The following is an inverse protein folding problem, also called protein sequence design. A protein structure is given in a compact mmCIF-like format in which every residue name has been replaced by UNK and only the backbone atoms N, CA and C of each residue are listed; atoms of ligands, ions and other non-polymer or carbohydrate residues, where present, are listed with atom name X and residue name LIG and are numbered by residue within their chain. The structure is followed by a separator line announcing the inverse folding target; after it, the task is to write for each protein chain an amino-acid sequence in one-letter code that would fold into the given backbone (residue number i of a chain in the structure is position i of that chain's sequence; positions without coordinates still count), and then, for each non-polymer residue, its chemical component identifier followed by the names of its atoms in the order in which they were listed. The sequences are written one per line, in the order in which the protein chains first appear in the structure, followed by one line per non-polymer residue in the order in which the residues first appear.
data_IF_486777217303
#
_entry.id   IF_486777217303
#
_cell.length_a   1.000
_cell.length_b   1.000
_cell.length_c   1.000
_cell.angle_alpha   90.00
_cell.angle_beta   90.00
_cell.angle_gamma   90.00
#
_symmetry.space_group_name_H-M   'P 1'
#
loop_
_entity.id
_entity.type
_entity.pdbx_description
1 polymer ?
#
# COMPACT_ATOMS: atom_id res chain seq x y z
N UNK A 1 -23.01 -69.79 39.54
CA UNK A 1 -22.20 -70.26 38.42
C UNK A 1 -23.01 -69.70 37.24
N UNK A 2 -21.92 -68.70 36.34
CA UNK A 2 -21.96 -67.84 35.40
C UNK A 2 -23.38 -67.06 34.80
N UNK A 3 -23.25 -65.58 35.25
CA UNK A 3 -23.66 -64.88 34.73
C UNK A 3 -22.73 -64.71 32.91
N UNK A 4 -23.76 -64.77 32.03
CA UNK A 4 -22.94 -64.24 30.66
C UNK A 4 -22.99 -62.47 30.85
N UNK A 5 -22.02 -61.88 30.31
CA UNK A 5 -21.84 -60.47 29.74
C UNK A 5 -21.29 -60.41 28.54
N UNK A 6 -22.67 -59.70 28.38
CA UNK A 6 -22.73 -59.44 26.22
C UNK A 6 -21.85 -58.39 26.62
N UNK A 7 -21.06 -58.40 25.92
CA UNK A 7 -19.65 -57.32 25.55
C UNK A 7 -20.11 -56.44 23.97
N UNK A 8 -20.88 -55.41 23.93
CA UNK A 8 -20.71 -54.40 22.91
C UNK A 8 -19.67 -53.72 22.45
N UNK A 9 -18.76 -54.12 21.52
CA UNK A 9 -17.67 -53.89 20.89
C UNK A 9 -18.37 -52.73 19.99
N UNK A 10 -18.87 -51.47 20.10
CA UNK A 10 -18.55 -50.60 19.21
C UNK A 10 -17.29 -49.88 18.56
N UNK A 11 -17.00 -50.79 17.41
CA UNK A 11 -15.94 -50.13 16.66
C UNK A 11 -15.91 -48.66 16.06
N UNK A 12 -15.59 -47.80 17.16
CA UNK A 12 -15.27 -46.42 16.49
C UNK A 12 -14.39 -46.73 15.07
N UNK A 13 -14.64 -46.62 13.64
CA UNK A 13 -13.73 -46.31 13.19
C UNK A 13 -13.99 -45.13 12.89
N UNK A 14 -12.65 -44.92 13.29
CA UNK A 14 -11.70 -43.12 12.69
C UNK A 14 -11.78 -43.15 11.84
N UNK A 15 -12.54 -43.01 10.82
CA UNK A 15 -12.34 -42.16 9.43
C UNK A 15 -11.12 -41.48 9.37
N UNK A 16 -9.65 -42.27 9.23
CA UNK A 16 -8.65 -41.73 8.60
C UNK A 16 -9.16 -40.97 7.57
N UNK A 17 -9.79 -39.63 7.78
CA UNK A 17 -9.35 -38.65 6.71
C UNK A 17 -7.90 -38.93 5.89
N UNK A 18 -7.41 -39.39 5.21
CA UNK A 18 -6.45 -39.32 4.63
C UNK A 18 -6.80 -37.75 3.81
N UNK A 19 -6.16 -36.59 4.85
CA UNK A 19 -5.60 -35.29 3.88
C UNK A 19 -4.66 -35.43 2.67
N UNK A 20 -5.83 -35.42 0.98
CA UNK A 20 -4.88 -36.05 0.50
C UNK A 20 -3.68 -34.62 0.08
N UNK A 21 -2.80 -35.41 0.02
CA UNK A 21 -1.30 -34.40 -0.08
C UNK A 21 -1.89 -33.52 -1.91
N UNK A 22 -1.16 -32.32 -1.74
CA UNK A 22 -1.21 -31.48 -2.80
C UNK A 22 -0.36 -31.23 -3.58
N UNK A 23 -0.54 -31.61 -4.85
CA UNK A 23 0.17 -31.65 -5.95
C UNK A 23 1.13 -30.68 -6.56
N UNK A 24 1.70 -30.67 -6.44
CA UNK A 24 2.74 -29.55 -7.66
C UNK A 24 2.91 -29.52 -8.90
N UNK A 25 1.88 -28.87 -10.04
CA UNK A 25 2.20 -28.92 -11.37
C UNK A 25 2.97 -27.70 -11.67
N UNK A 26 3.96 -27.46 -11.48
CA UNK A 26 4.83 -26.37 -11.74
C UNK A 26 5.56 -26.77 -13.32
N UNK A 27 5.70 -27.35 -13.97
CA UNK A 27 6.10 -27.52 -15.20
C UNK A 27 4.68 -27.37 -16.04
N UNK A 28 3.76 -27.77 -15.63
CA UNK A 28 2.79 -27.52 -16.65
C UNK A 28 2.43 -25.65 -16.39
N UNK A 29 2.26 -25.08 -15.42
CA UNK A 29 2.73 -23.49 -15.28
C UNK A 29 3.79 -22.64 -15.93
N UNK A 30 4.71 -23.27 -16.18
CA UNK A 30 6.03 -22.93 -17.17
C UNK A 30 5.98 -23.05 -18.16
N UNK A 31 5.28 -24.26 -18.92
CA UNK A 31 4.77 -23.97 -20.41
C UNK A 31 3.82 -23.45 -20.73
N UNK A 32 2.65 -23.04 -19.43
CA UNK A 32 1.67 -21.74 -19.87
C UNK A 32 2.35 -20.52 -20.03
N UNK A 33 3.24 -20.24 -19.27
CA UNK A 33 3.76 -18.91 -19.32
C UNK A 33 4.59 -18.85 -20.69
N UNK A 34 5.50 -19.77 -21.30
CA UNK A 34 6.04 -19.83 -22.36
C UNK A 34 5.43 -19.86 -23.66
N UNK A 35 4.09 -20.53 -23.57
CA UNK A 35 2.89 -20.12 -24.29
C UNK A 35 2.25 -18.54 -24.23
N UNK A 36 2.22 -18.51 -23.45
CA UNK A 36 1.39 -16.59 -23.16
C UNK A 36 2.98 -15.84 -23.64
N UNK A 37 3.85 -16.35 -23.88
CA UNK A 37 4.95 -15.13 -23.89
C UNK A 37 4.61 -14.04 -24.41
N UNK A 38 4.32 -14.38 -26.33
CA UNK A 38 3.55 -13.72 -27.20
C UNK A 38 2.49 -12.69 -26.76
N UNK A 39 1.29 -13.57 -26.15
CA UNK A 39 0.48 -12.68 -25.67
C UNK A 39 0.29 -11.37 -24.36
N UNK A 40 1.31 -11.95 -23.61
CA UNK A 40 2.09 -10.95 -22.58
C UNK A 40 2.84 -10.01 -23.32
N UNK A 41 3.44 -9.80 -24.40
CA UNK A 41 4.50 -8.76 -25.09
C UNK A 41 3.54 -7.90 -25.82
N UNK A 42 2.15 -8.43 -26.08
CA UNK A 42 1.05 -7.70 -26.82
C UNK A 42 0.60 -6.99 -25.79
N UNK A 43 0.47 -7.42 -24.77
CA UNK A 43 -0.22 -6.73 -23.21
C UNK A 43 0.68 -5.28 -23.07
N UNK A 44 1.78 -6.24 -22.74
CA UNK A 44 3.34 -4.34 -22.17
C UNK A 44 3.05 -3.95 -23.19
N UNK A 45 2.66 -3.74 -24.63
CA UNK A 45 3.03 -2.94 -25.28
C UNK A 45 1.53 -1.66 -25.33
N UNK A 46 0.80 -3.11 -25.12
CA UNK A 46 -0.99 -2.42 -25.00
C UNK A 46 -1.28 -1.26 -23.93
N UNK A 47 -0.88 -1.96 -23.01
CA UNK A 47 -1.37 -1.18 -21.18
C UNK A 47 -0.25 0.57 -21.34
N UNK A 48 0.70 0.44 -22.60
CA UNK A 48 1.39 2.05 -22.35
C UNK A 48 0.55 2.91 -23.20
N UNK A 49 0.20 2.65 -24.15
CA UNK A 49 -0.51 3.47 -25.63
C UNK A 49 -2.01 3.53 -25.11
N UNK A 50 -2.64 2.62 -24.97
CA UNK A 50 -4.39 2.15 -25.31
C UNK A 50 -5.03 2.10 -24.24
N UNK A 51 -6.36 2.07 -24.05
CA UNK A 51 -7.46 2.12 -23.08
C UNK A 51 -6.97 0.26 -21.84
N UNK A 52 -6.89 0.79 -20.77
CA UNK A 52 -6.52 -0.41 -20.15
C UNK A 52 -7.53 -1.63 -20.13
N UNK A 53 -8.35 -1.19 -20.17
CA UNK A 53 -9.81 -2.55 -20.35
C UNK A 53 -9.63 -3.06 -21.75
N UNK A 54 -9.14 -2.70 -22.79
CA UNK A 54 -9.08 -3.32 -23.97
C UNK A 54 -8.14 -4.00 -23.82
N UNK A 55 -6.87 -3.51 -23.05
CA UNK A 55 -5.59 -4.04 -23.43
C UNK A 55 -5.87 -5.79 -22.40
N UNK A 56 -6.35 -5.70 -21.34
CA UNK A 56 -6.66 -6.75 -20.17
C UNK A 56 -7.95 -7.51 -20.49
N UNK A 57 -9.16 -7.07 -21.68
CA UNK A 57 -9.50 -8.20 -22.42
C UNK A 57 -9.26 -8.85 -23.29
N UNK A 58 -8.36 -8.06 -24.18
CA UNK A 58 -7.47 -8.94 -25.15
C UNK A 58 -6.28 -9.83 -25.09
N UNK A 59 -6.16 -9.74 -23.37
CA UNK A 59 -5.39 -10.88 -22.75
C UNK A 59 -5.91 -11.90 -21.93
N UNK A 60 -7.07 -11.68 -21.20
CA UNK A 60 -7.92 -12.61 -21.00
C UNK A 60 -8.22 -13.35 -22.01
N UNK A 61 -8.63 -13.10 -23.54
CA UNK A 61 -8.96 -14.55 -24.87
C UNK A 61 -8.26 -15.31 -24.52
N UNK A 62 -6.56 -15.37 -24.00
CA UNK A 62 -5.65 -16.40 -24.14
C UNK A 62 -5.94 -17.91 -22.79
N UNK A 63 -7.13 -16.87 -21.74
CA UNK A 63 -7.12 -17.74 -20.21
C UNK A 63 -7.78 -18.96 -20.83
N UNK A 64 -7.35 -20.27 -21.81
CA UNK A 64 -7.95 -21.50 -22.30
C UNK A 64 -8.27 -22.36 -21.54
N UNK A 65 -7.33 -22.37 -20.08
CA UNK A 65 -7.08 -23.71 -19.64
C UNK A 65 -6.80 -23.03 -18.04
N UNK A 66 -6.45 -23.62 -17.10
CA UNK A 66 -6.53 -23.83 -15.20
C UNK A 66 -5.10 -22.58 -15.34
N UNK A 67 -3.64 -23.22 -16.23
CA UNK A 67 -2.56 -23.15 -16.09
C UNK A 67 -2.70 -21.44 -16.88
N UNK A 68 -3.17 -21.67 -17.81
CA UNK A 68 -3.19 -19.93 -18.38
C UNK A 68 -3.98 -19.04 -17.91
N UNK A 69 -4.92 -19.51 -17.13
CA UNK A 69 -5.71 -19.18 -16.28
C UNK A 69 -5.00 -18.61 -14.99
N UNK A 70 -4.52 -19.37 -14.49
CA UNK A 70 -3.28 -18.74 -13.37
C UNK A 70 -2.59 -18.12 -13.75
N UNK A 71 -1.98 -18.20 -14.60
CA UNK A 71 -0.64 -17.13 -15.25
C UNK A 71 -1.21 -15.98 -15.44
N UNK A 72 -2.32 -15.91 -16.42
CA UNK A 72 -2.95 -14.72 -16.70
C UNK A 72 -3.61 -14.12 -15.61
N UNK A 73 -3.50 -14.57 -14.65
CA UNK A 73 -4.10 -14.16 -13.22
C UNK A 73 -3.18 -13.33 -12.29
N UNK A 74 -2.23 -13.61 -11.95
CA UNK A 74 -0.78 -13.33 -11.67
C UNK A 74 -0.57 -12.36 -12.57
N UNK A 75 -0.64 -11.99 -14.00
CA UNK A 75 -0.30 -10.81 -14.54
C UNK A 75 -0.82 -9.56 -14.23
N UNK A 76 -2.28 -10.24 -14.14
CA UNK A 76 -3.18 -9.29 -12.98
C UNK A 76 -3.21 -8.70 -12.10
N UNK A 77 -2.64 -9.24 -11.17
CA UNK A 77 -2.63 -9.14 -9.82
C UNK A 77 -2.87 -7.59 -9.42
N UNK A 78 -1.79 -7.21 -10.04
CA UNK A 78 -1.44 -5.80 -9.25
C UNK A 78 -2.73 -4.75 -10.56
N UNK A 79 -3.11 -5.58 -11.49
CA UNK A 79 -3.59 -4.03 -12.72
C UNK A 79 -5.06 -4.25 -12.67
N UNK A 80 -5.62 -5.55 -12.53
CA UNK A 80 -6.97 -5.55 -12.53
C UNK A 80 -7.34 -7.07 -11.97
N UNK A 81 -8.02 -6.65 -10.46
CA UNK A 81 -8.02 -7.16 -9.48
C UNK A 81 -9.35 -7.97 -9.08
N UNK A 82 -10.42 -7.25 -10.21
CA UNK A 82 -11.35 -8.45 -10.42
C UNK A 82 -11.29 -9.73 -11.03
N UNK A 83 -10.46 -9.46 -12.65
CA UNK A 83 -10.09 -10.05 -13.35
C UNK A 83 -9.48 -11.35 -12.80
N UNK A 84 -8.23 -10.81 -12.00
CA UNK A 84 -7.52 -11.70 -11.35
C UNK A 84 -7.90 -12.59 -10.20
N UNK A 85 -8.94 -12.41 -9.72
CA UNK A 85 -9.85 -13.17 -9.00
C UNK A 85 -10.35 -14.01 -9.53
N UNK A 86 -10.92 -13.76 -10.15
CA UNK A 86 -11.92 -14.97 -11.05
C UNK A 86 -11.36 -15.93 -11.79
N UNK A 87 -9.91 -15.37 -12.14
CA UNK A 87 -8.99 -15.93 -13.01
C UNK A 87 -8.63 -17.17 -11.98
N UNK A 88 -8.03 -16.75 -11.12
CA UNK A 88 -7.43 -17.37 -9.76
C UNK A 88 -8.84 -18.73 -9.07
N UNK A 89 -9.72 -17.92 -9.22
CA UNK A 89 -11.20 -18.93 -8.57
C UNK A 89 -11.28 -20.39 -9.64
N UNK A 90 -11.38 -19.72 -10.90
CA UNK A 90 -11.14 -20.55 -12.34
C UNK A 90 -10.26 -21.77 -11.99
N UNK A 91 -8.87 -21.17 -11.92
CA UNK A 91 -7.78 -22.33 -12.02
C UNK A 91 -8.26 -23.27 -10.55
N UNK A 92 -8.33 -22.64 -9.56
CA UNK A 92 -8.64 -23.26 -8.28
C UNK A 92 -9.82 -24.48 -8.18
N UNK A 93 -10.76 -23.98 -8.90
CA UNK A 93 -12.02 -24.89 -8.79
C UNK A 93 -11.45 -25.70 -10.12
N UNK A 94 -10.41 -25.92 -11.08
CA UNK A 94 -10.70 -26.90 -11.83
C UNK A 94 -9.65 -28.42 -11.43
N UNK A 95 -8.88 -27.13 -10.61
CA UNK A 95 -7.88 -28.44 -9.91
C UNK A 95 -7.36 -27.87 -8.48
N UNK A 96 -8.14 -28.16 -7.52
CA UNK A 96 -8.29 -27.86 -6.12
C UNK A 96 -7.31 -28.53 -5.40
N UNK A 97 -6.80 -29.63 -6.24
CA UNK A 97 -5.67 -29.95 -5.25
C UNK A 97 -4.14 -29.64 -5.91
N UNK A 98 -4.21 -28.53 -6.44
CA UNK A 98 -2.68 -27.88 -6.92
C UNK A 98 -2.20 -26.84 -5.91
N UNK A 99 -1.18 -26.96 -5.13
CA UNK A 99 -0.99 -26.52 -4.63
C UNK A 99 -0.80 -24.87 -4.84
N UNK A 100 -0.49 -24.70 -5.86
CA UNK A 100 -0.01 -23.06 -6.30
C UNK A 100 -1.04 -22.32 -6.42
N UNK A 101 -2.24 -23.24 -7.03
CA UNK A 101 -3.96 -22.58 -7.49
C UNK A 101 -4.59 -22.19 -5.98
N UNK A 102 -4.11 -23.40 -4.90
CA UNK A 102 -4.62 -23.19 -2.99
C UNK A 102 -4.20 -21.85 -3.04
N UNK A 103 -2.68 -21.80 -3.07
CA UNK A 103 -2.34 -20.78 -2.44
C UNK A 103 -2.47 -19.61 -2.98
N UNK A 104 -2.66 -19.04 -4.20
CA UNK A 104 -3.01 -17.89 -5.05
C UNK A 104 -4.13 -17.37 -4.69
N UNK A 105 -5.34 -19.01 -4.74
CA UNK A 105 -6.79 -18.55 -4.23
C UNK A 105 -6.89 -17.91 -3.07
N UNK A 106 -6.48 -18.96 -1.98
CA UNK A 106 -6.17 -18.27 -1.02
C UNK A 106 -5.53 -16.66 -0.39
N UNK A 107 -4.83 -16.47 -1.46
CA UNK A 107 -4.06 -14.64 -1.51
C UNK A 107 -5.32 -14.17 -1.88
N UNK A 108 -5.90 -14.19 -3.07
CA UNK A 108 -6.93 -13.60 -3.70
C UNK A 108 -8.16 -13.15 -2.59
N UNK A 109 -8.56 -14.33 -2.15
CA UNK A 109 -9.62 -14.56 -0.57
C UNK A 109 -9.69 -13.36 -0.22
N UNK A 110 -8.01 -13.25 0.47
CA UNK A 110 -8.01 -12.11 1.78
C UNK A 110 -7.69 -11.04 1.58
N UNK A 111 -7.07 -10.72 0.01
CA UNK A 111 -7.27 -9.70 -0.46
C UNK A 111 -8.99 -8.79 -0.64
N UNK A 112 -9.83 -9.86 -0.80
CA UNK A 112 -11.33 -9.56 -0.85
C UNK A 112 -11.60 -9.54 0.69
N UNK A 113 -10.97 -9.50 1.81
CA UNK A 113 -11.51 -9.36 3.29
C UNK A 113 -12.02 -10.67 3.42
N UNK A 114 -11.84 -11.66 2.51
CA UNK A 114 -13.02 -12.73 2.95
C UNK A 114 -12.04 -14.20 4.12
N UNK A 115 -11.61 -13.41 5.02
CA UNK A 115 -10.51 -14.17 5.87
C UNK A 115 -10.53 -15.30 6.46
N UNK A 116 -11.86 -16.01 6.55
CA UNK A 116 -12.25 -17.08 6.90
C UNK A 116 -12.77 -18.07 5.80
N UNK A 117 -12.68 -18.10 4.48
CA UNK A 117 -12.38 -19.14 3.17
C UNK A 117 -11.11 -18.76 2.87
N UNK A 118 -10.25 -17.69 2.97
CA UNK A 118 -9.24 -17.80 3.12
C UNK A 118 -8.22 -18.21 4.44
N UNK A 119 -8.41 -18.32 4.83
CA UNK A 119 -7.56 -19.28 6.21
C UNK A 119 -7.56 -20.63 6.22
N UNK A 120 -8.91 -21.47 5.38
CA UNK A 120 -9.02 -22.92 5.25
C UNK A 120 -8.20 -22.64 4.42
N UNK A 121 -8.02 -22.42 2.74
CA UNK A 121 -6.99 -22.49 2.15
C UNK A 121 -5.47 -22.53 2.45
N UNK A 122 -5.15 -21.69 3.00
CA UNK A 122 -3.95 -21.36 4.11
C UNK A 122 -3.32 -22.69 4.82
N UNK A 123 -4.45 -23.16 5.60
CA UNK A 123 -4.09 -24.03 6.52
C UNK A 123 -3.63 -25.34 5.63
N UNK A 124 -4.70 -25.71 4.51
CA UNK A 124 -4.31 -26.75 3.48
C UNK A 124 -2.96 -26.62 2.50
N UNK A 125 -2.78 -25.25 2.74
CA UNK A 125 -1.55 -24.78 2.22
C UNK A 125 -0.07 -25.46 3.09
N UNK A 126 -0.39 -24.73 4.02
CA UNK A 126 0.42 -24.93 5.26
C UNK A 126 0.86 -26.19 5.91
N UNK A 127 0.07 -27.37 5.17
CA UNK A 127 0.57 -28.44 6.27
C UNK A 127 1.24 -28.88 5.00
N UNK A 128 1.31 -29.00 3.72
CA UNK A 128 1.75 -29.30 2.59
C UNK A 128 3.25 -28.23 1.76
N UNK A 129 3.26 -27.40 2.64
CA UNK A 129 4.24 -26.53 2.54
C UNK A 129 5.18 -25.57 4.15
N UNK A 130 5.07 -26.32 4.87
CA UNK A 130 5.64 -26.22 6.65
C UNK A 130 6.47 -25.26 6.90
N UNK A 131 7.38 -24.64 5.77
CA UNK A 131 8.64 -24.33 6.13
C UNK A 131 8.16 -23.40 5.27
N UNK A 132 7.35 -22.38 4.24
CA UNK A 132 6.59 -21.49 4.08
C UNK A 132 6.05 -20.82 5.54
N UNK A 133 7.17 -19.98 5.77
CA UNK A 133 6.67 -18.81 7.03
C UNK A 133 5.32 -17.82 6.87
N UNK A 134 5.13 -17.43 5.42
CA UNK A 134 4.33 -16.08 4.96
C UNK A 134 3.10 -16.80 5.07
N UNK A 135 2.58 -18.16 5.24
CA UNK A 135 1.62 -18.61 5.40
C UNK A 135 1.01 -18.55 7.00
N UNK A 136 2.17 -18.61 7.61
CA UNK A 136 1.53 -18.37 9.41
C UNK A 136 1.69 -17.04 9.35
N UNK A 137 1.91 -16.28 9.10
CA UNK A 137 1.66 -14.02 8.94
C UNK A 137 0.81 -14.18 8.44
N UNK A 138 -0.02 -14.86 7.20
CA UNK A 138 -1.58 -14.81 6.77
C UNK A 138 -2.31 -14.95 7.08
N UNK A 139 -2.26 -16.58 7.63
CA UNK A 139 -3.48 -17.37 9.17
C UNK A 139 -3.86 -16.42 9.97
N UNK A 140 -2.17 -15.58 10.69
CA UNK A 140 -2.43 -14.90 11.85
C UNK A 140 -2.91 -13.72 11.47
N UNK A 141 -3.30 -13.28 10.47
CA UNK A 141 -4.05 -11.78 9.93
C UNK A 141 -5.46 -12.25 9.70
N UNK A 142 -5.39 -13.37 8.59
CA UNK A 142 -6.91 -13.73 8.91
C UNK A 142 -8.00 -14.54 10.02
N UNK A 143 -6.66 -15.18 10.77
CA UNK A 143 -7.35 -15.45 12.21
C UNK A 143 -7.66 -14.58 12.98
N UNK A 144 -7.08 -13.08 13.02
CA UNK A 144 -7.51 -11.80 13.85
C UNK A 144 -8.27 -11.14 13.46
N UNK A 145 -8.74 -11.15 12.14
CA UNK A 145 -10.13 -10.50 11.58
C UNK A 145 -11.20 -11.47 11.76
N UNK A 146 -11.12 -12.70 12.14
CA UNK A 146 -12.36 -13.94 12.06
C UNK A 146 -12.77 -13.73 13.57
N UNK A 147 -12.28 -13.12 14.43
CA UNK A 147 -11.99 -13.45 16.00
C UNK A 147 -11.66 -14.59 16.77
N UNK A 148 -10.96 -15.42 15.78
CA UNK A 148 -10.01 -16.48 16.68
C UNK A 148 -8.52 -16.09 17.35
N UNK A 149 -8.59 -15.40 18.11
CA UNK A 149 -7.39 -14.50 18.85
C UNK A 149 -6.20 -15.62 19.23
N UNK A 150 -6.78 -16.45 19.98
CA UNK A 150 -5.54 -17.61 20.17
C UNK A 150 -5.34 -18.65 19.23
N UNK A 151 -5.93 -18.46 17.59
CA UNK A 151 -5.39 -19.40 16.90
C UNK A 151 -4.27 -18.13 15.84
N UNK A 152 -4.78 -16.99 15.99
CA UNK A 152 -4.22 -15.83 15.46
C UNK A 152 -2.10 -15.67 15.90
N UNK A 153 -2.43 -16.06 17.39
CA UNK A 153 -1.29 -15.73 18.38
C UNK A 153 -0.47 -16.93 18.45
N UNK A 154 -1.04 -17.93 18.19
CA UNK A 154 -0.16 -19.52 17.79
C UNK A 154 0.13 -19.34 16.16
N UNK A 155 -0.45 -18.87 15.38
CA UNK A 155 0.47 -18.77 13.88
C UNK A 155 1.68 -17.72 13.84
N UNK A 156 1.28 -16.26 14.21
CA UNK A 156 2.09 -15.59 14.65
C UNK A 156 3.73 -15.85 15.55
N UNK A 157 3.78 -17.10 16.26
CA UNK A 157 4.81 -17.60 17.03
C UNK A 157 5.66 -18.10 16.31
N UNK A 158 4.69 -18.91 15.14
CA UNK A 158 5.35 -20.30 14.00
C UNK A 158 6.08 -18.74 12.86
N UNK A 159 5.74 -18.07 12.60
CA UNK A 159 6.49 -17.13 11.96
C UNK A 159 8.19 -17.14 12.10
N UNK A 160 8.36 -17.02 13.43
CA UNK A 160 9.42 -16.65 14.02
C UNK A 160 10.16 -15.49 13.80
N UNK A 161 9.39 -14.44 13.83
CA UNK A 161 9.85 -13.12 13.23
C UNK A 161 11.01 -12.62 13.67
N UNK A 162 11.71 -12.82 14.43
CA UNK A 162 12.91 -12.35 14.47
C UNK A 162 14.37 -12.48 13.64
N UNK A 163 14.07 -13.97 12.73
CA UNK A 163 14.53 -14.37 11.79
C UNK A 163 14.28 -14.09 10.73
N UNK A 164 12.45 -13.97 10.45
CA UNK A 164 11.98 -14.26 9.34
C UNK A 164 11.07 -12.27 9.17
N UNK A 165 11.38 -11.65 9.76
CA UNK A 165 10.92 -9.69 9.43
C UNK A 165 10.67 -9.44 8.25
N UNK A 166 11.67 -9.39 7.23
CA UNK A 166 11.67 -9.34 5.98
C UNK A 166 10.64 -10.24 4.94
N UNK A 167 10.33 -11.60 5.09
CA UNK A 167 9.55 -12.15 4.73
C UNK A 167 8.07 -11.88 5.12
N UNK A 168 8.28 -11.67 6.58
CA UNK A 168 6.88 -11.18 7.31
C UNK A 168 5.60 -9.99 6.30
N UNK A 169 7.12 -9.00 6.27
CA UNK A 169 6.81 -7.41 5.54
C UNK A 169 6.68 -8.02 4.31
N UNK A 170 7.20 -8.88 3.02
CA UNK A 170 6.45 -9.16 2.05
C UNK A 170 5.60 -10.04 1.83
N UNK A 171 5.06 -10.47 2.66
CA UNK A 171 3.81 -11.10 2.65
C UNK A 171 2.72 -10.44 3.03
N UNK A 172 2.88 -9.68 3.93
CA UNK A 172 1.95 -8.29 4.32
C UNK A 172 1.58 -7.62 2.87
N UNK A 173 3.00 -7.30 2.28
CA UNK A 173 2.85 -6.04 1.32
C UNK A 173 2.05 -7.16 -0.15
N UNK A 174 2.26 -8.23 -0.15
CA UNK A 174 1.07 -9.13 -1.08
C UNK A 174 0.04 -8.78 -1.17
N UNK A 175 -0.66 -8.46 0.06
CA UNK A 175 -1.66 -8.33 0.51
C UNK A 175 -2.50 -7.13 0.39
N UNK A 176 -1.77 -6.00 1.07
CA UNK A 176 -2.23 -4.52 1.06
C UNK A 176 -1.28 -3.59 0.46
N UNK A 177 -0.09 -3.92 -0.30
CA UNK A 177 0.32 -2.95 -0.87
C UNK A 177 -0.58 -2.49 -1.80
N UNK A 178 0.20 -1.03 -2.79
CA UNK A 178 -0.66 -0.49 -3.58
C UNK A 178 -0.87 -1.27 -5.09
N UNK A 179 -1.90 -1.96 -5.53
CA UNK A 179 -1.76 -2.10 -6.68
C UNK A 179 -2.86 -1.71 -7.31
N UNK A 180 -2.54 -0.68 -7.35
CA UNK A 180 -3.82 0.19 -8.70
C UNK A 180 -2.26 1.63 -9.37
N UNK A 181 -1.50 1.26 -9.53
CA UNK A 181 0.07 2.27 -10.06
C UNK A 181 -0.67 2.13 -11.48
N UNK A 182 -0.62 0.84 -12.21
CA UNK A 182 -1.09 0.81 -13.81
C UNK A 182 -2.71 1.56 -14.20
N UNK A 183 -4.01 0.93 -13.23
CA UNK A 183 -4.84 1.50 -13.75
C UNK A 183 -4.80 3.09 -12.88
N UNK A 184 -4.41 3.65 -12.03
CA UNK A 184 -3.71 5.07 -11.87
C UNK A 184 -3.18 5.78 -13.23
N UNK A 185 -2.51 5.13 -13.43
CA UNK A 185 -2.08 5.82 -14.81
C UNK A 185 -2.38 6.22 -15.84
N UNK A 186 -3.69 4.93 -16.18
CA UNK A 186 -4.80 4.77 -17.24
C UNK A 186 -5.57 5.54 -17.30
N UNK A 187 -6.09 6.16 -15.75
CA UNK A 187 -7.03 6.68 -15.63
C UNK A 187 -6.73 8.10 -15.46
N UNK A 188 -5.50 8.41 -15.16
CA UNK A 188 -4.51 10.25 -15.70
C UNK A 188 -4.62 10.24 -16.99
N UNK A 189 -4.00 8.92 -18.04
CA UNK A 189 -4.15 9.61 -19.37
C UNK A 189 -5.50 9.08 -19.96
N UNK A 190 -6.63 8.73 -20.16
CA UNK A 190 -7.76 9.16 -20.19
C UNK A 190 -8.62 10.63 -19.86
N UNK A 191 -8.33 11.13 -18.62
CA UNK A 191 -8.34 12.66 -18.24
C UNK A 191 -7.89 13.51 -19.27
N UNK A 192 -6.56 13.35 -19.24
CA UNK A 192 -5.57 13.80 -20.08
C UNK A 192 -6.48 14.18 -21.66
N UNK A 193 -6.34 13.10 -22.18
CA UNK A 193 -7.52 13.08 -23.33
C UNK A 193 -8.58 13.70 -23.35
N UNK A 194 -9.28 13.55 -22.69
CA UNK A 194 -10.75 14.91 -22.03
C UNK A 194 -9.92 16.44 -21.94
N UNK A 195 -8.94 16.35 -21.67
CA UNK A 195 -8.46 18.20 -22.16
C UNK A 195 -8.23 18.46 -20.53
N UNK A 196 -8.09 17.38 -20.03
CA UNK A 196 -7.57 17.82 -18.00
C UNK A 196 -6.01 17.91 -17.78
N UNK A 197 -5.21 18.52 -19.33
CA UNK A 197 -3.85 18.71 -19.14
C UNK A 197 -3.01 18.66 -17.55
N UNK A 198 -3.84 19.45 -16.49
CA UNK A 198 -3.22 19.13 -15.05
C UNK A 198 -2.74 18.07 -14.79
N UNK A 199 -3.51 17.09 -15.20
CA UNK A 199 -3.31 15.25 -14.80
C UNK A 199 -1.36 15.16 -15.25
N UNK A 200 -1.30 15.79 -16.56
CA UNK A 200 0.01 15.57 -16.71
C UNK A 200 1.27 15.42 -15.23
N UNK A 201 1.16 16.11 -14.65
CA UNK A 201 1.68 16.60 -13.35
C UNK A 201 1.96 14.89 -12.46
N UNK A 202 0.82 14.82 -11.74
CA UNK A 202 0.92 13.33 -10.81
C UNK A 202 1.15 11.97 -11.99
N UNK A 203 1.22 11.74 -13.50
CA UNK A 203 0.81 10.82 -14.50
C UNK A 203 2.83 10.87 -14.42
N UNK A 204 3.58 12.20 -14.55
CA UNK A 204 5.16 12.32 -14.76
C UNK A 204 5.50 11.47 -13.45
N UNK A 205 4.86 12.34 -12.19
CA UNK A 205 5.29 11.57 -11.15
C UNK A 205 5.52 10.12 -10.43
N UNK A 206 4.18 9.67 -11.09
CA UNK A 206 4.16 8.66 -10.95
C UNK A 206 4.92 7.68 -11.76
N UNK A 207 4.93 7.57 -12.69
CA UNK A 207 6.41 7.18 -13.82
C UNK A 207 7.46 7.30 -12.90
N UNK A 208 8.03 8.91 -12.57
CA UNK A 208 9.00 8.59 -12.01
C UNK A 208 9.71 8.31 -10.60
N UNK A 209 8.68 7.73 -9.82
CA UNK A 209 8.35 7.66 -8.63
C UNK A 209 7.62 6.10 -8.18
N UNK A 210 7.81 5.27 -9.17
CA UNK A 210 7.02 3.91 -9.33
C UNK A 210 7.47 2.82 -8.31
N UNK A 211 6.29 2.63 -7.01
CA UNK A 211 6.27 1.87 -5.82
C UNK A 211 6.96 0.21 -6.29
N UNK A 212 7.54 -0.08 -5.95
CA UNK A 212 7.58 -1.62 -6.50
C UNK A 212 7.49 -2.52 -5.14
N UNK A 213 8.00 -2.01 -3.67
CA UNK A 213 7.55 -2.51 -2.91
C UNK A 213 7.24 -1.61 -1.45
N UNK A 214 7.47 -1.17 -0.22
CA UNK A 214 6.77 -0.47 0.54
C UNK A 214 7.98 0.67 0.89
N UNK A 215 9.25 0.27 0.39
CA UNK A 215 10.60 1.41 0.67
C UNK A 215 11.40 1.51 -0.94
N UNK A 216 10.66 0.71 -1.59
CA UNK A 216 11.75 1.13 -2.87
C UNK A 216 10.73 1.60 -3.68
N UNK A 217 11.08 2.55 -4.63
CA UNK A 217 10.99 3.30 -5.63
C UNK A 217 12.01 3.38 -7.17
N UNK A 218 11.08 3.19 -7.80
CA UNK A 218 12.41 3.14 -9.15
C UNK A 218 11.32 4.40 -10.70
N UNK A 219 12.23 4.66 -11.58
CA UNK A 219 11.81 5.21 -12.85
C UNK A 219 11.47 4.08 -13.92
N UNK A 220 9.96 4.23 -14.04
CA UNK A 220 9.37 3.16 -15.30
C UNK A 220 9.76 4.29 -16.69
N UNK A 221 10.37 3.98 -17.12
CA UNK A 221 11.48 4.71 -18.15
C UNK A 221 11.25 4.30 -19.59
N UNK A 222 9.84 3.01 -19.43
CA UNK A 222 8.66 2.93 -21.03
C UNK A 222 7.86 3.70 -20.91
N UNK A 223 6.92 4.11 -19.52
CA UNK A 223 5.92 5.14 -19.75
C UNK A 223 6.46 6.50 -20.00
N UNK A 224 7.21 6.58 -19.07
CA UNK A 224 7.63 8.37 -18.67
C UNK A 224 8.19 8.65 -19.96
N UNK A 225 8.61 7.97 -20.97
CA UNK A 225 9.23 8.24 -22.38
C UNK A 225 7.92 8.61 -23.53
N UNK A 226 6.65 7.94 -23.34
CA UNK A 226 5.47 7.53 -23.84
C UNK A 226 4.45 8.87 -23.22
N UNK A 227 4.46 9.20 -21.96
CA UNK A 227 4.08 10.23 -21.67
C UNK A 227 4.60 11.42 -21.37
N UNK A 228 6.14 11.44 -21.64
CA UNK A 228 6.71 13.09 -21.76
C UNK A 228 6.39 13.49 -23.42
N UNK A 229 6.13 12.62 -24.24
CA UNK A 229 5.94 12.73 -25.51
C UNK A 229 4.47 13.23 -26.13
N UNK A 230 4.00 12.54 -25.24
CA UNK A 230 2.27 13.39 -25.13
C UNK A 230 1.96 14.42 -24.40
N UNK A 231 2.60 14.55 -23.36
CA UNK A 231 3.11 15.64 -22.84
C UNK A 231 3.31 16.73 -23.80
N UNK A 232 4.19 16.46 -24.68
CA UNK A 232 4.82 17.44 -25.92
C UNK A 232 4.04 18.18 -26.84
N UNK A 233 3.78 16.64 -27.19
CA UNK A 233 2.60 16.86 -27.73
C UNK A 233 0.95 17.89 -27.86
N UNK A 234 0.32 17.66 -26.42
CA UNK A 234 -0.65 17.98 -25.99
C UNK A 234 -0.23 19.79 -25.69
N UNK A 235 0.69 19.57 -24.81
CA UNK A 235 0.94 21.28 -24.43
C UNK A 235 1.48 22.27 -25.10
N UNK A 236 2.68 21.25 -26.17
CA UNK A 236 4.22 21.95 -26.72
C UNK A 236 4.50 22.82 -25.96
N UNK A 237 5.98 22.48 -26.72
CA UNK A 237 7.27 22.93 -26.17
C UNK A 237 7.24 24.25 -25.33
N UNK A 238 6.38 25.50 -25.74
CA UNK A 238 6.38 26.65 -25.29
C UNK A 238 5.76 26.71 -23.68
N UNK A 239 4.66 25.52 -24.01
CA UNK A 239 3.64 25.73 -22.61
C UNK A 239 4.93 25.85 -21.05
N UNK A 240 4.05 26.55 -20.28
CA UNK A 240 4.90 26.63 -18.89
C UNK A 240 5.03 25.15 -18.44
N UNK A 241 4.12 24.73 -18.50
CA UNK A 241 3.30 23.09 -17.58
C UNK A 241 4.58 22.41 -18.40
N UNK A 242 4.75 22.12 -19.62
CA UNK A 242 5.50 21.77 -20.09
C UNK A 242 7.23 21.98 -19.57
N UNK A 243 7.46 23.05 -19.73
CA UNK A 243 9.01 23.45 -19.37
C UNK A 243 9.10 22.67 -18.01
N UNK A 244 8.23 23.26 -16.58
CA UNK A 244 7.80 22.60 -15.69
C UNK A 244 8.41 21.45 -15.69
N UNK A 245 7.63 20.49 -16.39
CA UNK A 245 7.89 18.89 -16.07
C UNK A 245 9.33 18.51 -16.42
N UNK A 246 9.48 19.72 -17.81
CA UNK A 246 11.23 18.95 -18.53
C UNK A 246 12.08 19.83 -17.05
N UNK A 247 11.68 20.49 -16.32
CA UNK A 247 13.08 21.32 -15.57
C UNK A 247 12.99 19.90 -14.20
N UNK A 248 11.67 20.09 -14.18
CA UNK A 248 11.21 18.77 -12.58
C UNK A 248 12.64 17.41 -13.50
N UNK A 249 12.12 16.76 -14.09
CA UNK A 249 13.12 16.04 -14.51
C UNK A 249 14.60 15.52 -14.69
N UNK A 250 14.68 17.11 -15.03
CA UNK A 250 15.86 17.35 -15.34
C UNK A 250 16.74 17.11 -13.83
N UNK A 251 16.21 18.21 -13.30
CA UNK A 251 16.54 18.54 -11.70
C UNK A 251 16.69 17.07 -10.96
N UNK A 252 15.68 15.78 -11.24
CA UNK A 252 15.64 15.09 -10.81
C UNK A 252 17.19 13.68 -10.96
N UNK A 253 17.65 14.14 -12.09
CA UNK A 253 18.45 13.47 -12.77
C UNK A 253 19.75 14.18 -11.77
N UNK A 254 20.13 15.50 -11.89
CA UNK A 254 21.38 16.08 -11.53
C UNK A 254 21.15 16.16 -9.74
N UNK A 255 20.07 15.69 -9.27
CA UNK A 255 20.16 15.34 -8.27
C UNK A 255 20.66 13.88 -7.42
N UNK A 256 20.53 13.22 -8.54
CA UNK A 256 21.23 11.37 -8.63
C UNK A 256 22.64 11.78 -9.19
N UNK A 257 22.74 12.66 -9.66
CA UNK A 257 24.62 12.70 -10.11
C UNK A 257 25.53 13.66 -9.24
N UNK A 258 24.53 14.78 -7.77
CA UNK A 258 24.96 15.42 -7.08
C UNK A 258 25.27 16.73 -7.55
N UNK A 259 24.79 17.25 -8.97
CA UNK A 259 25.20 18.38 -9.39
C UNK A 259 24.35 19.72 -8.86
N UNK A 260 25.00 20.30 -7.82
CA UNK A 260 24.04 21.25 -6.77
C UNK A 260 24.03 22.62 -8.01
N UNK A 261 25.01 23.07 -8.85
CA UNK A 261 24.76 24.15 -9.07
C UNK A 261 23.92 24.00 -10.41
N UNK A 262 23.99 23.20 -11.25
CA UNK A 262 23.24 23.17 -12.52
C UNK A 262 21.77 22.58 -12.17
N UNK A 263 21.56 22.31 -11.00
CA UNK A 263 20.28 22.13 -10.07
C UNK A 263 19.74 24.03 -10.35
N UNK A 264 20.40 24.40 -9.58
CA UNK A 264 20.13 25.87 -9.43
C UNK A 264 19.85 27.04 -10.16
N UNK A 265 20.94 26.22 -11.42
CA UNK A 265 20.45 27.00 -13.05
C UNK A 265 19.62 26.79 -13.50
N UNK A 266 19.04 25.44 -13.52
CA UNK A 266 17.59 25.08 -14.50
C UNK A 266 16.84 25.83 -13.47
N UNK A 267 16.69 25.84 -11.90
CA UNK A 267 15.58 26.58 -11.00
C UNK A 267 15.38 27.69 -11.53
N UNK A 268 16.20 28.51 -11.69
CA UNK A 268 16.08 29.77 -12.00
C UNK A 268 15.92 29.96 -13.84
N UNK A 269 16.61 29.33 -14.72
CA UNK A 269 16.11 29.70 -16.00
C UNK A 269 14.64 29.65 -16.03
N UNK A 270 14.31 28.03 -15.64
CA UNK A 270 13.24 27.96 -15.81
C UNK A 270 11.97 28.48 -15.04
N UNK A 271 12.43 29.68 -13.78
CA UNK A 271 11.58 30.80 -13.02
C UNK A 271 10.31 29.72 -12.23
N UNK A 272 11.53 28.87 -11.54
CA UNK A 272 11.13 27.75 -10.55
C UNK A 272 10.90 28.12 -9.24
N UNK A 273 10.51 28.46 -8.09
CA UNK A 273 10.62 28.64 -6.39
C UNK A 273 11.71 29.89 -6.12
N UNK A 274 12.78 30.04 -6.77
CA UNK A 274 13.83 30.55 -6.60
C UNK A 274 13.71 31.97 -6.65
N UNK A 275 14.36 32.68 -5.96
CA UNK A 275 14.01 34.34 -7.00
C UNK A 275 12.59 35.21 -6.75
N UNK A 276 11.90 34.50 -5.46
CA UNK A 276 10.28 34.69 -5.33
C UNK A 276 9.71 33.81 -7.04
N UNK A 277 10.30 33.70 -7.63
CA UNK A 277 9.03 32.39 -8.82
C UNK A 277 8.00 32.16 -7.95
N UNK A 278 7.20 31.30 -8.96
CA UNK A 278 6.15 30.42 -8.19
C UNK A 278 6.39 29.28 -7.91
N UNK A 279 5.75 28.67 -6.89
CA UNK A 279 5.50 27.59 -6.37
C UNK A 279 4.87 26.65 -7.37
N UNK A 280 5.14 25.41 -8.46
CA UNK A 280 4.42 24.75 -9.09
C UNK A 280 2.97 24.02 -7.64
N UNK A 281 1.86 24.33 -8.37
CA UNK A 281 0.28 24.14 -7.88
C UNK A 281 0.31 22.46 -8.11
N UNK A 282 1.05 21.70 -8.22
CA UNK A 282 0.95 20.09 -7.54
C UNK A 282 1.87 19.55 -6.44
N UNK A 283 1.49 19.28 -5.70
CA UNK A 283 1.91 19.40 -4.17
C UNK A 283 3.68 18.45 -4.35
N UNK A 284 3.23 17.34 -4.62
CA UNK A 284 4.42 16.76 -4.76
C UNK A 284 5.34 16.60 -5.46
N UNK A 285 5.42 17.76 -6.60
CA UNK A 285 6.46 18.23 -7.29
C UNK A 285 6.76 19.49 -6.48
N UNK A 286 6.18 19.78 -5.72
CA UNK A 286 6.41 20.98 -5.14
C UNK A 286 7.21 20.99 -4.01
N UNK A 287 7.25 19.42 -2.79
CA UNK A 287 7.26 19.00 -1.94
C UNK A 287 9.17 18.45 -2.08
N UNK A 288 9.05 17.75 -3.48
CA UNK A 288 10.18 17.41 -4.33
C UNK A 288 11.55 18.56 -4.15
N UNK A 289 10.67 19.40 -4.94
CA UNK A 289 11.85 21.02 -5.04
C UNK A 289 12.30 21.43 -4.43
N UNK A 290 11.05 21.68 -3.31
CA UNK A 290 11.58 22.45 -1.77
C UNK A 290 12.74 21.83 -1.07
N UNK A 291 12.45 20.11 -0.87
CA UNK A 291 13.43 19.55 -0.03
C UNK A 291 14.54 19.93 -1.11
N UNK A 292 14.85 19.30 -2.08
CA UNK A 292 15.83 19.93 -2.75
C UNK A 292 16.73 21.22 -2.98
N UNK A 293 15.96 22.05 -2.75
CA UNK A 293 16.28 23.42 -2.53
C UNK A 293 17.17 23.63 -1.34
N UNK A 294 16.16 23.65 0.29
CA UNK A 294 16.67 23.64 1.07
C UNK A 294 17.97 22.32 1.72
N UNK A 295 17.70 21.32 0.98
CA UNK A 295 19.14 19.82 1.51
C UNK A 295 20.32 20.93 0.88
N UNK A 296 20.44 21.43 -0.84
CA UNK A 296 21.48 22.44 -0.80
C UNK A 296 21.71 23.80 -0.63
N UNK A 297 20.87 23.79 0.22
CA UNK A 297 20.71 25.61 1.24
C UNK A 297 20.72 26.45 0.00
N UNK A 298 19.85 26.23 -1.09
CA UNK A 298 19.61 27.37 -1.74
C UNK A 298 18.06 28.33 -1.48
N UNK A 299 18.15 27.60 -0.58
CA UNK A 299 16.75 28.25 0.28
C UNK A 299 17.21 28.06 1.81
N UNK A 300 16.76 29.05 2.97
CA UNK A 300 16.05 28.55 4.11
C UNK A 300 14.99 28.40 4.82
N UNK A 301 14.48 27.00 5.54
CA UNK A 301 12.96 27.11 5.71
C UNK A 301 12.54 28.03 6.35
N UNK A 302 13.46 28.37 7.96
CA UNK A 302 12.44 29.60 8.32
C UNK A 302 12.32 30.50 7.78
N UNK A 303 13.26 31.28 6.88
CA UNK A 303 13.19 32.60 5.94
C UNK A 303 12.04 32.45 4.91
N UNK A 304 12.14 31.24 4.21
CA UNK A 304 11.04 30.53 3.25
C UNK A 304 9.56 30.59 4.08
N UNK A 305 9.17 30.06 5.34
CA UNK A 305 8.18 30.30 5.82
C UNK A 305 7.57 30.99 6.39
N UNK A 306 8.55 32.04 6.76
CA UNK A 306 8.19 33.63 7.41
C UNK A 306 8.30 34.03 6.14
N UNK A 307 8.48 34.03 4.90
CA UNK A 307 8.22 35.65 3.64
C UNK A 307 7.41 34.71 2.77
N UNK A 308 7.20 32.95 2.58
CA UNK A 308 6.15 32.80 1.70
C UNK A 308 5.11 31.29 2.09
N UNK A 309 5.01 31.28 3.42
CA UNK A 309 4.11 30.41 4.07
C UNK A 309 2.99 30.84 3.79
N UNK A 310 2.27 31.92 3.93
CA UNK A 310 1.12 31.96 3.30
C UNK A 310 1.06 31.94 1.84
N UNK A 311 1.39 31.84 1.14
CA UNK A 311 1.65 32.10 -0.56
C UNK A 311 1.08 30.55 -0.49
N UNK A 312 2.02 29.55 0.31
CA UNK A 312 2.12 28.02 -0.09
C UNK A 312 0.55 27.63 1.05
N UNK A 313 0.25 28.03 1.52
CA UNK A 313 -1.02 27.97 2.38
C UNK A 313 -2.56 28.18 1.37
N UNK A 314 -2.13 29.50 1.07
CA UNK A 314 -3.50 29.81 0.11
C UNK A 314 -3.25 28.97 -1.33
N UNK A 315 -2.24 28.90 -1.87
CA UNK A 315 -2.39 27.62 -2.65
C UNK A 315 -3.08 26.45 -2.75
N UNK A 316 -2.38 25.62 -1.30
CA UNK A 316 -2.79 24.20 -0.85
C UNK A 316 -4.53 24.62 -0.86
N UNK A 317 -4.89 25.90 -0.48
CA UNK A 317 -6.55 26.00 -0.44
C UNK A 317 -7.25 25.92 -1.51
N UNK A 318 -6.36 26.51 -2.47
CA UNK A 318 -7.14 27.06 -3.97
C UNK A 318 -7.31 25.68 -4.73
N UNK A 319 -5.87 24.68 -4.42
CA UNK A 319 -5.91 23.47 -5.45
C UNK A 319 -6.58 22.38 -4.96
N UNK A 320 -7.01 22.51 -3.56
CA UNK A 320 -7.07 21.28 -2.60
C UNK A 320 -6.11 20.03 -2.85
N UNK A 321 -4.40 20.43 -2.73
CA UNK A 321 -4.01 19.35 -2.33
C UNK A 321 -3.27 19.39 -1.58
N UNK A 322 -2.76 18.32 -0.41
CA UNK A 322 -2.98 17.85 0.64
C UNK A 322 -1.60 17.73 0.86
N UNK A 323 -1.19 17.95 -0.36
CA UNK A 323 0.36 17.66 -0.33
C UNK A 323 1.41 19.02 0.31
N UNK A 324 0.60 20.28 -0.55
CA UNK A 324 0.55 22.03 -0.51
C UNK A 324 0.82 22.06 1.02
N UNK A 325 0.02 21.73 1.78
CA UNK A 325 -0.57 21.89 2.74
C UNK A 325 0.37 20.82 4.01
N UNK A 326 0.16 19.68 3.55
CA UNK A 326 1.51 19.09 4.35
C UNK A 326 2.96 19.80 4.39
N UNK A 327 3.39 20.48 3.32
CA UNK A 327 4.94 21.20 3.49
C UNK A 327 4.40 22.41 3.88
N UNK A 328 3.53 23.15 4.09
CA UNK A 328 2.97 24.20 5.13
C UNK A 328 3.09 23.87 6.82
N UNK A 329 2.20 22.78 6.82
CA UNK A 329 2.75 22.15 8.02
C UNK A 329 4.39 22.02 8.60
N UNK A 330 4.39 21.00 7.96
CA UNK A 330 6.14 20.84 8.56
C UNK A 330 7.03 21.50 8.08
N UNK A 331 6.74 22.85 7.48
CA UNK A 331 7.57 24.32 7.87
C UNK A 331 7.30 24.90 8.72
N UNK A 332 6.01 25.21 9.07
CA UNK A 332 5.39 25.60 10.78
C UNK A 332 5.97 24.51 12.02
N UNK A 333 5.68 23.65 11.62
CA UNK A 333 6.61 22.69 12.83
C UNK A 333 7.76 22.99 12.63
N UNK A 334 8.76 22.85 11.49
CA UNK A 334 10.08 23.22 11.97
C UNK A 334 10.24 24.83 12.54
N UNK A 335 9.72 25.71 12.43
CA UNK A 335 9.42 26.76 12.58
C UNK A 335 9.69 27.43 14.09
N UNK A 336 8.35 26.86 14.75
CA UNK A 336 7.57 27.03 15.77
C UNK A 336 7.61 26.01 16.90
N UNK A 337 8.39 24.62 16.35
CA UNK A 337 8.45 23.85 17.28
C UNK A 337 7.20 23.21 17.29
N UNK A 338 5.77 23.10 16.44
CA UNK A 338 4.75 22.66 16.39
C UNK A 338 4.32 23.12 15.15
N UNK A 339 2.98 22.25 14.94
CA UNK A 339 1.61 22.93 13.85
C UNK A 339 0.69 23.50 14.59
N UNK A 340 -0.20 24.50 14.43
CA UNK A 340 -1.21 24.92 14.92
C UNK A 340 -2.48 23.90 14.64
N UNK A 341 -2.92 23.48 15.74
CA UNK A 341 -4.30 23.15 15.88
C UNK A 341 -5.56 23.34 14.86
N UNK A 342 -5.09 24.35 14.25
CA UNK A 342 -6.47 24.60 13.07
C UNK A 342 -6.24 24.39 11.88
N UNK A 343 -4.64 23.74 11.90
CA UNK A 343 -4.17 23.63 10.51
C UNK A 343 -4.41 21.70 10.42
N UNK A 344 -4.03 21.52 11.53
CA UNK A 344 -3.89 20.38 11.48
C UNK A 344 -5.45 19.61 11.32
N UNK A 345 -6.45 20.44 12.00
CA UNK A 345 -8.00 20.44 11.56
C UNK A 345 -8.63 20.35 10.41
N UNK A 346 -8.00 21.18 9.61
CA UNK A 346 -8.22 21.77 8.15
C UNK A 346 -7.82 20.58 7.70
N UNK A 347 -6.61 19.97 7.83
CA UNK A 347 -6.01 18.97 6.84
C UNK A 347 -6.54 17.41 6.89
N UNK A 348 -7.60 17.44 8.85
CA UNK A 348 -7.93 16.16 8.50
C UNK A 348 -9.31 16.58 8.18
N UNK A 349 -9.99 17.63 8.41
CA UNK A 349 -11.63 17.66 8.41
C UNK A 349 -11.73 17.80 6.74
N UNK A 350 -11.42 18.93 6.14
CA UNK A 350 -11.60 19.19 5.11
C UNK A 350 -10.76 18.45 3.59
N UNK A 351 -9.21 18.15 4.14
CA UNK A 351 -8.77 17.53 2.95
C UNK A 351 -8.51 15.89 3.48
N UNK A 352 -9.37 15.44 4.50
CA UNK A 352 -9.51 14.37 4.96
C UNK A 352 -7.88 13.14 4.82
N UNK A 353 -7.18 14.11 5.03
CA UNK A 353 -5.60 13.23 5.38
C UNK A 353 -5.11 13.20 6.33
N UNK A 354 -4.92 11.48 6.88
CA UNK A 354 -4.48 10.65 8.42
C UNK A 354 -3.49 11.67 9.01
N UNK A 355 -3.04 12.37 8.12
CA UNK A 355 -1.45 12.63 8.44
C UNK A 355 -1.49 14.19 9.43
N UNK A 356 -2.78 14.87 9.36
CA UNK A 356 -2.78 15.64 10.06
C UNK A 356 -4.03 15.69 11.55
N UNK A 357 -4.75 14.18 11.08
CA UNK A 357 -5.40 14.07 12.26
C UNK A 357 -4.02 13.46 13.29
N UNK A 358 -3.29 12.53 12.54
CA UNK A 358 -2.46 12.38 13.44
C UNK A 358 -1.41 13.34 14.76
N UNK A 359 -1.06 14.42 13.94
CA UNK A 359 -0.48 15.43 13.91
C UNK A 359 -1.03 15.79 15.24
N UNK A 360 -2.54 16.06 14.96
CA UNK A 360 -3.23 16.96 16.18
C UNK A 360 -3.29 16.22 17.96
N UNK A 361 -3.49 14.79 17.33
CA UNK A 361 -3.74 13.99 18.56
C UNK A 361 -2.04 13.84 19.43
N UNK A 362 -1.01 13.74 18.38
CA UNK A 362 0.45 13.68 18.72
C UNK A 362 0.27 14.95 19.59
N UNK A 363 0.21 16.44 19.38
CA UNK A 363 -0.03 17.15 20.15
C UNK A 363 -0.60 17.56 21.17
N UNK A 364 -1.36 16.84 21.40
CA UNK A 364 -2.41 16.67 22.47
C UNK A 364 -1.77 15.27 23.26
N UNK A 365 -1.22 15.00 23.19
CA UNK A 365 -1.03 13.16 23.26
C UNK A 365 -0.76 13.17 24.94
N UNK A 366 -0.43 13.74 26.02
CA UNK A 366 -0.48 14.04 27.22
C UNK A 366 -1.87 14.25 27.85
N UNK A 367 -2.68 14.94 26.93
CA UNK A 367 -4.31 15.11 27.76
C UNK A 367 -5.28 14.51 27.44
N UNK A 368 -4.80 13.64 26.12
CA UNK A 368 -6.27 12.65 25.50
C UNK A 368 -6.54 11.84 26.33
N UNK A 369 -8.04 11.43 26.36
CA UNK A 369 -8.43 10.40 27.24
C UNK A 369 -9.98 9.69 26.31
N UNK A 370 -9.17 8.37 26.86
CA UNK A 370 -9.84 7.06 25.74
C UNK A 370 -11.49 7.64 25.39
N UNK A 371 -12.06 8.48 26.09
CA UNK A 371 -13.30 8.36 24.95
C UNK A 371 -13.58 10.10 25.13
N UNK A 372 -12.06 10.28 24.46
CA UNK A 372 -12.32 11.74 23.75
C UNK A 372 -12.97 11.34 22.32
N UNK A 373 -14.29 12.63 22.46
CA UNK A 373 -14.74 12.96 21.18
C UNK A 373 -14.26 12.71 20.02
N UNK A 374 -13.50 13.39 19.71
CA UNK A 374 -12.42 14.22 18.69
C UNK A 374 -12.09 13.02 18.11
N UNK A 375 -11.51 12.26 18.75
CA UNK A 375 -10.45 10.86 18.72
C UNK A 375 -10.99 9.91 17.66
N UNK A 376 -12.42 9.09 18.41
CA UNK A 376 -13.44 8.38 18.45
C UNK A 376 -14.13 8.93 16.89
N UNK A 377 -14.33 10.67 16.42
CA UNK A 377 -14.62 10.86 14.83
C UNK A 377 -13.42 10.36 14.50
N UNK A 378 -12.17 10.34 14.95
CA UNK A 378 -10.87 10.30 13.60
C UNK A 378 -10.74 8.96 13.57
N UNK A 379 -11.16 7.94 14.33
CA UNK A 379 -11.39 6.27 14.38
C UNK A 379 -12.32 6.44 12.95
N UNK A 380 -13.60 7.08 13.10
CA UNK A 380 -14.79 6.34 12.04
C UNK A 380 -14.28 7.33 10.75
N UNK A 381 -13.64 8.41 10.67
CA UNK A 381 -12.42 8.89 9.40
C UNK A 381 -11.97 8.14 8.87
N UNK A 382 -10.83 7.43 9.40
CA UNK A 382 -9.81 6.42 9.38
C UNK A 382 -9.54 5.23 9.55
N UNK A 383 -10.37 4.47 9.35
CA UNK A 383 -11.36 3.31 10.25
C UNK A 383 -9.97 2.60 10.00
N UNK A 384 -8.66 2.60 8.97
CA UNK A 384 -7.92 1.92 9.39
C UNK A 384 -6.57 2.29 9.31
N UNK A 385 -6.57 3.59 9.61
CA UNK A 385 -5.04 3.81 10.76
C UNK A 385 -5.14 3.19 12.07
N UNK A 386 -3.61 2.64 11.94
CA UNK A 386 -3.42 1.83 12.99
C UNK A 386 -2.58 2.68 14.07
N UNK A 387 -1.94 3.92 14.06
CA UNK A 387 -1.41 5.24 14.71
C UNK A 387 -2.61 5.54 15.73
N UNK A 388 -4.16 6.07 14.83
CA UNK A 388 -5.05 5.96 16.13
C UNK A 388 -5.74 5.48 16.48
N UNK A 389 -5.89 4.29 16.52
CA UNK A 389 -5.87 3.48 17.00
C UNK A 389 -4.93 2.85 18.39
N UNK A 390 -3.35 2.98 18.03
CA UNK A 390 -2.41 2.95 19.41
C UNK A 390 -2.74 3.97 20.37
N UNK A 391 -3.10 5.05 19.87
CA UNK A 391 -3.34 6.21 20.73
C UNK A 391 -4.54 5.69 21.78
N UNK A 392 -5.79 5.33 21.02
CA UNK A 392 -6.52 4.40 21.77
C UNK A 392 -6.23 3.76 23.18
N UNK A 393 -5.74 2.25 22.30
CA UNK A 393 -4.97 1.47 23.38
C UNK A 393 -4.25 1.88 24.12
N UNK A 394 -3.48 2.77 23.86
CA UNK A 394 -2.34 3.44 25.15
C UNK A 394 -3.60 4.43 26.33
N UNK A 395 -4.42 5.04 25.47
CA UNK A 395 -5.49 5.59 26.63
C UNK A 395 -6.12 4.64 27.68
N UNK A 396 -6.59 3.77 26.93
CA UNK A 396 -6.70 2.77 28.16
C UNK A 396 -6.11 2.19 28.67
N UNK A 397 -4.58 1.81 28.57
CA UNK A 397 -3.55 1.38 29.20
C UNK A 397 -3.30 2.52 30.98
N UNK A 398 -3.31 3.97 30.17
CA UNK A 398 -3.08 4.77 31.25
C UNK A 398 -4.13 4.91 32.13
N UNK A 399 -5.79 4.41 31.67
CA UNK A 399 -6.59 5.01 32.70
C UNK A 399 -7.19 3.92 33.32
N UNK A 400 -5.92 2.99 33.15
CA UNK A 400 -6.70 1.46 33.98
C UNK A 400 -8.05 0.90 33.16
N UNK A 401 -8.28 0.73 32.03
CA UNK A 401 -9.23 0.44 31.10
C UNK A 401 -9.10 -0.79 30.88
N UNK A 402 -10.11 -1.68 30.59
CA UNK A 402 -10.11 -2.81 29.45
C UNK A 402 -9.04 -2.65 28.09
N UNK A 403 -8.03 -3.20 27.88
CA UNK A 403 -7.17 -2.40 26.66
C UNK A 403 -7.47 -3.55 25.48
N UNK A 404 -7.50 -4.74 25.72
CA UNK A 404 -7.98 -5.89 25.10
C UNK A 404 -8.40 -6.28 23.31
N UNK A 405 -9.14 -5.02 23.72
CA UNK A 405 -10.10 -5.31 22.57
C UNK A 405 -10.01 -4.25 21.72
N UNK A 406 -9.66 -2.80 22.08
CA UNK A 406 -8.44 -1.79 21.35
C UNK A 406 -7.24 -2.21 20.87
N UNK A 407 -6.56 -3.05 21.59
CA UNK A 407 -5.11 -4.02 21.23
C UNK A 407 -5.51 -5.04 19.80
N UNK A 408 -6.22 -5.63 20.14
CA UNK A 408 -6.88 -6.72 18.48
C UNK A 408 -7.36 -5.64 17.58
N UNK A 409 -7.86 -4.44 18.02
CA UNK A 409 -8.27 -3.45 16.46
C UNK A 409 -7.03 -3.01 16.09
N UNK A 410 -6.04 -2.17 16.86
CA UNK A 410 -4.56 -1.69 16.58
C UNK A 410 -4.53 -2.97 15.57
N UNK A 411 -3.95 -4.30 16.06
CA UNK A 411 -3.00 -5.35 15.39
C UNK A 411 -3.95 -5.77 13.61
N UNK A 412 -5.63 -5.28 13.92
CA UNK A 412 -6.00 -5.63 12.38
C UNK A 412 -5.29 -4.71 11.68
N UNK A 413 -5.40 -3.41 12.01
CA UNK A 413 -4.53 -2.19 11.40
C UNK A 413 -3.05 -2.48 11.00
N UNK A 414 -2.22 -2.57 11.92
CA UNK A 414 -0.65 -3.04 11.99
C UNK A 414 -0.72 -4.25 10.56
N UNK A 415 -1.18 -5.13 10.27
CA UNK A 415 -1.49 -6.35 9.53
C UNK A 415 -1.51 -5.62 7.95
N UNK A 416 -2.57 -4.15 7.95
CA UNK A 416 -2.53 -3.47 6.47
C UNK A 416 -1.82 -2.49 6.20
N UNK A 417 -1.25 -1.83 7.84
CA UNK A 417 -0.44 -0.60 6.87
C UNK A 417 0.69 -0.18 7.85
N UNK A 418 1.24 -0.84 8.87
CA UNK A 418 2.33 -0.97 9.78
C UNK A 418 2.71 0.37 10.08
N UNK A 419 1.52 1.19 10.06
CA UNK A 419 1.17 2.89 10.21
C UNK A 419 2.13 3.39 11.81
N UNK A 420 2.23 2.20 12.86
CA UNK A 420 3.28 2.90 13.87
C UNK A 420 4.93 2.74 14.05
N UNK A 421 4.99 2.32 13.24
CA UNK A 421 6.57 2.52 13.06
C UNK A 421 6.55 3.08 12.12
N UNK A 422 7.68 3.98 12.14
CA UNK A 422 8.36 5.34 10.94
C UNK A 422 8.04 4.64 9.71
N UNK A 423 9.06 3.39 9.69
CA UNK A 423 9.77 2.70 8.31
C UNK A 423 8.71 1.88 7.87
N UNK A 424 7.55 2.07 8.77
CA UNK A 424 6.64 1.06 8.06
C UNK A 424 7.02 -0.59 8.13
N UNK A 425 7.77 -0.74 9.16
CA UNK A 425 8.04 -2.45 9.23
C UNK A 425 7.85 -3.21 10.63
N UNK A 426 7.42 -4.31 10.25
CA UNK A 426 6.69 -5.45 11.53
C UNK A 426 7.31 -5.25 12.82
N UNK A 427 7.94 -4.61 13.38
CA UNK A 427 8.28 -4.87 14.34
C UNK A 427 7.28 -4.55 15.68
N UNK A 428 6.72 -3.24 15.43
CA UNK A 428 5.32 -3.03 16.20
C UNK A 428 4.64 -4.17 16.66
N UNK A 429 3.75 -3.99 15.53
CA UNK A 429 2.98 -5.64 15.45
C UNK A 429 3.76 -6.36 15.82
N UNK A 430 5.14 -7.11 16.10
CA UNK A 430 5.79 -8.30 16.66
C UNK A 430 5.33 -7.48 18.19
N UNK A 431 5.98 -6.21 18.54
CA UNK A 431 5.35 -5.83 20.14
C UNK A 431 3.97 -6.28 20.47
N UNK A 432 2.98 -6.27 19.34
CA UNK A 432 1.43 -5.96 20.01
C UNK A 432 1.38 -7.43 20.16
N UNK A 433 1.43 -7.79 19.19
CA UNK A 433 1.04 -9.61 19.45
C UNK A 433 1.65 -10.24 20.85
N UNK A 434 2.90 -9.86 21.07
CA UNK A 434 3.19 -10.19 22.10
C UNK A 434 2.79 -9.70 23.23
N UNK A 435 2.19 -8.35 23.54
CA UNK A 435 1.34 -8.02 24.14
C UNK A 435 -0.19 -8.33 24.74
N UNK A 436 -0.39 -8.29 23.08
CA UNK A 436 -1.98 -9.84 23.29
C UNK A 436 -2.04 -11.03 23.73
N UNK A 437 -0.91 -11.56 24.21
CA UNK A 437 -0.42 -13.13 24.31
C UNK A 437 -0.71 -13.00 25.97
N UNK A 438 -0.29 -11.47 27.10
CA UNK A 438 -0.18 -11.54 28.13
C UNK A 438 -1.55 -10.87 28.85
N UNK A 439 -2.29 -10.27 27.92
CA UNK A 439 -3.28 -9.23 28.70
C UNK A 439 -4.14 -10.96 27.91
N UNK A 440 -4.59 -11.32 29.25
CA UNK A 440 -5.81 -12.58 29.45
C UNK A 440 -7.00 -11.37 29.52
N UNK A 441 -7.72 -12.46 29.73
CA UNK A 441 -9.57 -11.75 29.43
C UNK A 441 -10.21 -10.67 30.58
#
# INVERSE_FOLDING_TARGET
MNKQILLFFTVFIFSKCFSQKLESNREKIESAKTELKEANKIFSACIVNSDLKICVDELVKNATNEYRKYSIGGMLYEIDTDKSFKLHEEAYLANDNDINFVLEYAIELHRKEKYAEASKLYEKYSENSPKDIKAYAWLSDCYINTGEIEKSILNWKKTNHSENHIAIDNAMFIIYGKTTQIKTRSDLRFEIEKGETSNFYPLIFLDKNWESDWWNTHTQEYFLNEDLKLAQTKLGEANPDFKTIKAYLKIKELERLGQSEEIKKVLVDNKIILNNNPIPAFGEFSSDLLRITFINQFLNENDFYKNRGNELLELAKKTKDKELLNIYAFLQASVNGTVNPEIDKLGWKEFKDERFARSYFSAKANDLRYDDIELNEALKDFPNSSYLFWLKAKCAKMENKPVRQDLIELIKREFKTFGTDQNKYSYRLKSYMGTLEVEKV
#
